data_IF_272123936718
#
_entry.id   IF_272123936718
#
_cell.length_a   1.000
_cell.length_b   1.000
_cell.length_c   1.000
_cell.angle_alpha   90.00
_cell.angle_beta   90.00
_cell.angle_gamma   90.00
#
_symmetry.space_group_name_H-M   'P 1'
#
loop_
_entity.id
_entity.type
_entity.pdbx_description
1 polymer ?
#
# COMPACT_ATOMS: atom_id res chain seq x y z
N UNK A 1 16.13 -40.89 -10.99
CA UNK A 1 14.35 -40.60 -10.04
C UNK A 1 13.74 -40.16 -10.88
N UNK A 2 12.44 -40.83 -10.28
CA UNK A 2 11.15 -40.62 -10.83
C UNK A 2 10.75 -39.91 -10.86
N UNK A 3 10.09 -38.53 -11.81
CA UNK A 3 9.13 -37.67 -11.48
C UNK A 3 8.46 -37.60 -10.50
N UNK A 4 8.32 -36.86 -9.76
CA UNK A 4 7.79 -36.52 -8.98
C UNK A 4 5.87 -36.24 -9.27
N UNK A 5 5.00 -36.92 -8.82
CA UNK A 5 3.37 -37.01 -9.34
C UNK A 5 3.36 -35.13 -8.87
N UNK A 6 3.29 -34.52 -10.07
CA UNK A 6 2.14 -33.23 -9.87
C UNK A 6 0.89 -33.50 -9.28
N UNK A 7 0.68 -33.52 -8.05
CA UNK A 7 -0.42 -33.53 -7.15
C UNK A 7 -1.09 -32.35 -8.73
N UNK A 8 -2.67 -32.42 -8.88
CA UNK A 8 -3.42 -32.00 -9.59
C UNK A 8 -3.78 -30.93 -8.62
N UNK A 9 -2.92 -30.06 -8.17
CA UNK A 9 -3.56 -28.75 -7.48
C UNK A 9 -4.40 -27.53 -8.42
N UNK A 10 -5.53 -27.76 -7.99
CA UNK A 10 -6.59 -26.92 -8.61
C UNK A 10 -5.90 -25.32 -8.28
N UNK A 11 -6.41 -24.60 -9.57
CA UNK A 11 -6.22 -23.32 -9.46
C UNK A 11 -6.04 -22.57 -7.71
N UNK A 12 -4.91 -21.46 -8.14
CA UNK A 12 -4.88 -21.04 -6.53
C UNK A 12 -5.72 -20.39 -6.21
N UNK A 13 -6.25 -19.89 -5.13
CA UNK A 13 -7.37 -19.19 -4.95
C UNK A 13 -7.86 -17.72 -4.95
N UNK A 14 -8.24 -17.47 -5.30
CA UNK A 14 -8.41 -15.80 -5.30
C UNK A 14 -8.58 -15.03 -4.01
N UNK A 15 -7.90 -14.65 -3.28
CA UNK A 15 -7.85 -13.52 -2.16
C UNK A 15 -6.45 -12.46 -1.83
N UNK A 16 -6.41 -12.36 -0.62
CA UNK A 16 -5.49 -11.34 -0.20
C UNK A 16 -4.52 -12.64 0.95
N UNK A 17 -3.41 -11.96 1.02
CA UNK A 17 -2.36 -12.38 2.04
C UNK A 17 -2.25 -11.24 2.76
N UNK A 18 -2.08 -10.81 4.04
CA UNK A 18 -1.83 -9.70 4.75
C UNK A 18 -0.01 -10.35 4.98
N UNK A 19 0.96 -9.66 4.16
CA UNK A 19 2.18 -9.78 4.84
C UNK A 19 2.93 -9.00 5.50
N UNK A 20 3.58 -8.88 6.68
CA UNK A 20 4.90 -8.23 6.92
C UNK A 20 6.29 -8.47 6.20
N UNK A 21 6.44 -7.29 5.65
CA UNK A 21 7.90 -7.44 4.49
C UNK A 21 8.52 -7.24 5.40
N UNK A 22 9.60 -7.90 5.15
CA UNK A 22 10.94 -7.53 6.53
C UNK A 22 11.83 -6.64 5.42
N UNK A 23 12.53 -5.99 6.22
CA UNK A 23 13.51 -4.99 5.83
C UNK A 23 14.79 -5.46 4.84
N UNK A 24 15.05 -4.75 4.04
CA UNK A 24 15.90 -5.16 2.48
C UNK A 24 15.34 -5.84 1.47
N UNK A 25 13.95 -6.13 1.88
CA UNK A 25 13.81 -7.01 0.44
C UNK A 25 12.64 -5.94 -0.35
N UNK A 26 12.40 -5.72 -1.33
CA UNK A 26 11.45 -5.15 -1.99
C UNK A 26 10.39 -5.56 -2.46
N UNK A 27 9.31 -4.99 -2.37
CA UNK A 27 7.63 -5.44 -2.53
C UNK A 27 7.46 -6.34 -3.66
N UNK A 28 8.52 -6.25 -4.97
CA UNK A 28 8.20 -7.31 -5.87
C UNK A 28 9.07 -9.08 -5.73
N UNK A 29 10.62 -8.97 -5.12
CA UNK A 29 10.90 -10.02 -4.48
C UNK A 29 9.72 -10.90 -3.56
N UNK A 30 9.08 -10.48 -2.52
CA UNK A 30 8.01 -10.96 -1.75
C UNK A 30 7.25 -11.42 -3.16
N UNK A 31 6.37 -10.66 -3.46
CA UNK A 31 5.39 -11.38 -4.84
C UNK A 31 6.14 -12.59 -5.17
N UNK A 32 7.09 -12.21 -6.21
CA UNK A 32 7.93 -13.54 -7.05
C UNK A 32 8.36 -14.83 -6.34
N UNK A 33 9.04 -14.77 -5.10
CA UNK A 33 8.45 -15.27 -3.68
C UNK A 33 7.50 -16.00 -3.51
N UNK A 34 6.10 -15.58 -3.42
CA UNK A 34 5.03 -16.15 -3.29
C UNK A 34 4.00 -16.77 -4.61
N UNK A 35 4.30 -16.14 -5.39
CA UNK A 35 4.19 -16.71 -6.72
C UNK A 35 4.89 -18.01 -7.09
N UNK A 36 6.35 -18.17 -7.19
CA UNK A 36 7.00 -19.25 -6.82
C UNK A 36 6.62 -20.65 -6.00
N UNK A 37 6.33 -20.42 -5.18
CA UNK A 37 5.91 -21.38 -3.73
C UNK A 37 4.21 -21.76 -4.19
N UNK A 38 3.51 -20.65 -4.29
CA UNK A 38 2.15 -21.25 -4.72
C UNK A 38 1.26 -21.47 -5.93
N UNK A 39 2.68 -21.77 -6.81
CA UNK A 39 2.17 -21.46 -8.62
C UNK A 39 1.12 -20.84 -8.76
N UNK A 40 0.76 -19.86 -8.17
CA UNK A 40 -0.38 -19.00 -8.82
C UNK A 40 0.11 -18.09 -10.31
N UNK A 41 -0.62 -18.51 -11.03
CA UNK A 41 -0.98 -17.64 -12.31
C UNK A 41 -0.60 -16.02 -11.90
N UNK A 42 -1.59 -15.68 -11.14
CA UNK A 42 -1.31 -13.99 -10.96
C UNK A 42 -1.04 -13.49 -9.45
N UNK A 43 0.06 -13.16 -9.26
CA UNK A 43 0.20 -12.29 -8.04
C UNK A 43 0.71 -11.08 -8.39
N UNK A 44 0.10 -10.33 -7.36
CA UNK A 44 0.24 -8.47 -6.86
C UNK A 44 0.54 -8.01 -5.91
N UNK A 45 0.87 -7.07 -5.61
CA UNK A 45 0.78 -6.11 -4.59
C UNK A 45 0.03 -4.90 -4.40
N UNK A 46 -0.45 -4.48 -3.85
CA UNK A 46 -1.61 -2.92 -3.07
C UNK A 46 -0.27 -2.40 -2.43
N UNK A 47 0.07 -1.02 -3.33
CA UNK A 47 1.25 -0.19 -2.79
C UNK A 47 2.31 -0.34 -2.33
N UNK A 48 3.68 -0.13 -2.95
CA UNK A 48 4.73 -0.85 -2.73
C UNK A 48 5.50 -0.43 -1.60
N UNK A 49 6.24 -0.74 -0.96
CA UNK A 49 7.45 -0.44 0.03
C UNK A 49 8.66 -0.14 -0.19
N UNK A 50 8.97 0.25 0.14
CA UNK A 50 10.90 1.00 -0.26
C UNK A 50 11.43 -0.23 0.34
N UNK A 51 12.69 -0.43 -0.03
CA UNK A 51 13.57 -1.96 0.75
C UNK A 51 13.51 -1.73 1.90
N UNK A 52 13.87 -0.86 2.66
CA UNK A 52 14.26 -0.20 4.21
C UNK A 52 13.02 -0.59 5.31
N UNK A 53 12.07 0.23 4.23
CA UNK A 53 11.06 -0.17 4.89
C UNK A 53 10.02 -1.60 5.27
N UNK A 54 9.64 -1.64 6.59
CA UNK A 54 8.76 -3.21 6.91
C UNK A 54 7.37 -3.04 7.13
N UNK A 55 6.62 -3.78 7.28
CA UNK A 55 5.45 -3.84 7.73
C UNK A 55 3.96 -4.53 6.45
N UNK A 56 3.17 -4.20 7.32
CA UNK A 56 1.83 -4.26 5.72
C UNK A 56 2.01 -4.40 4.74
N UNK A 57 2.37 -5.24 4.12
CA UNK A 57 2.28 -5.18 2.53
C UNK A 57 1.17 -6.57 2.18
N UNK A 58 0.03 -5.76 1.56
CA UNK A 58 -1.19 -6.93 1.18
C UNK A 58 -0.74 -7.51 -0.30
N UNK A 59 -0.82 -8.59 0.07
CA UNK A 59 -0.57 -9.67 -1.45
C UNK A 59 -1.29 -10.31 -2.42
N UNK A 60 -1.90 -9.56 -3.69
CA UNK A 60 -3.30 -9.84 -4.42
C UNK A 60 -2.72 -11.53 -5.03
N UNK A 61 -4.19 -12.12 -4.52
CA UNK A 61 -3.86 -13.64 -5.40
C UNK A 61 -5.19 -13.61 -6.69
N UNK A 62 -4.86 -14.39 -7.81
CA UNK A 62 -5.62 -14.50 -8.87
C UNK A 62 -6.38 -13.32 -9.64
N UNK A 63 -7.83 -13.55 -9.59
CA UNK A 63 -8.72 -12.24 -10.21
C UNK A 63 -8.30 -11.22 -8.80
N UNK A 64 -8.03 -11.32 -7.68
CA UNK A 64 -8.11 -10.20 -6.58
C UNK A 64 -7.18 -8.97 -7.21
N UNK A 65 -6.24 -9.61 -7.81
CA UNK A 65 -4.84 -8.44 -8.50
C UNK A 65 -5.64 -7.07 -9.31
N UNK A 66 -7.19 -8.03 -9.51
CA UNK A 66 -8.16 -6.77 -10.29
C UNK A 66 -8.55 -5.40 -9.38
N UNK A 67 -8.56 -5.54 -8.15
CA UNK A 67 -9.23 -5.34 -7.06
C UNK A 67 -7.56 -4.10 -6.57
N UNK A 68 -6.97 -4.20 -7.11
CA UNK A 68 -5.38 -3.28 -6.60
C UNK A 68 -5.83 -1.73 -6.71
N UNK A 69 -6.43 -1.22 -7.91
CA UNK A 69 -6.92 0.17 -8.48
C UNK A 69 -7.76 0.55 -6.82
N UNK A 70 -8.56 -0.01 -6.39
CA UNK A 70 -9.43 0.17 -5.39
C UNK A 70 -8.83 0.09 -3.93
N UNK A 71 -7.69 -1.10 -3.76
CA UNK A 71 -6.96 -1.25 -2.49
C UNK A 71 -5.24 0.18 -2.72
N UNK A 72 -5.33 0.61 -3.47
CA UNK A 72 -4.51 2.07 -3.39
C UNK A 72 -5.43 2.97 -3.09
N UNK A 73 -6.56 3.70 -2.95
CA UNK A 73 -7.34 4.28 -2.52
C UNK A 73 -7.44 4.41 -1.10
N UNK A 74 -7.17 3.37 -0.32
CA UNK A 74 -7.19 2.81 0.99
C UNK A 74 -5.87 4.10 1.56
N UNK A 75 -6.62 4.36 2.82
CA UNK A 75 -5.55 4.80 3.74
C UNK A 75 -4.54 3.71 4.74
N UNK A 76 -3.20 4.46 4.48
CA UNK A 76 -2.43 3.74 5.43
C UNK A 76 -1.36 4.41 6.64
N UNK A 77 -1.46 3.87 7.45
CA UNK A 77 -0.58 4.15 8.92
C UNK A 77 1.38 3.67 8.77
N UNK A 78 1.62 4.56 9.19
CA UNK A 78 2.74 4.30 9.33
C UNK A 78 3.69 4.88 10.63
N UNK A 79 4.34 4.47 11.07
CA UNK A 79 5.45 4.67 12.25
C UNK A 79 6.85 4.83 11.62
N UNK A 80 6.95 5.79 11.63
CA UNK A 80 8.33 6.33 10.93
C UNK A 80 9.34 7.35 12.06
N UNK A 81 10.82 6.79 12.01
CA UNK A 81 11.89 7.63 12.70
C UNK A 81 12.27 8.65 11.91
N UNK A 82 12.15 9.52 12.24
CA UNK A 82 12.85 11.22 11.71
C UNK A 82 14.06 11.60 12.10
N UNK A 83 15.27 11.38 11.52
CA UNK A 83 16.45 11.61 11.82
C UNK A 83 16.77 13.36 11.35
N UNK A 84 17.41 14.00 12.65
CA UNK A 84 17.67 15.75 12.52
C UNK A 84 19.02 15.70 12.10
N UNK A 85 19.47 16.83 11.98
CA UNK A 85 21.22 17.18 11.90
C UNK A 85 21.68 16.75 10.27
N UNK A 86 20.99 15.75 9.50
CA UNK A 86 21.60 15.67 8.23
C UNK A 86 20.36 15.46 7.29
N UNK A 87 20.93 15.67 5.97
CA UNK A 87 19.77 15.17 5.04
C UNK A 87 20.99 13.89 4.04
N UNK A 88 20.30 13.51 3.07
CA UNK A 88 20.76 11.92 2.07
C UNK A 88 19.93 12.37 0.88
N UNK A 89 21.11 11.65 0.03
CA UNK A 89 20.27 11.28 -1.34
C UNK A 89 19.26 10.64 -1.93
N UNK A 90 18.88 10.05 -1.36
CA UNK A 90 17.73 9.33 -0.96
C UNK A 90 16.58 9.65 0.28
N UNK A 91 16.58 10.97 0.95
CA UNK A 91 15.73 11.38 1.66
C UNK A 91 15.53 9.81 3.15
N UNK A 92 16.19 8.94 2.57
CA UNK A 92 16.19 7.79 3.70
C UNK A 92 17.73 7.35 4.06
N UNK A 93 17.67 6.45 5.00
CA UNK A 93 18.73 6.03 5.62
C UNK A 93 19.56 4.57 5.04
N UNK A 94 18.90 4.55 3.54
CA UNK A 94 20.04 4.06 2.57
C UNK A 94 20.92 4.79 1.92
N UNK A 95 21.32 6.02 1.74
CA UNK A 95 22.20 6.69 1.05
C UNK A 95 23.40 7.59 2.17
N UNK A 96 24.27 8.15 1.89
CA UNK A 96 25.09 8.87 2.93
C UNK A 96 24.68 9.84 3.39
N UNK A 97 25.14 9.80 4.74
CA UNK A 97 24.60 11.07 5.46
C UNK A 97 25.19 12.38 5.31
N UNK A 98 24.65 13.65 5.08
CA UNK A 98 25.76 14.97 4.49
C UNK A 98 25.06 16.08 6.19
N UNK A 99 25.78 16.17 6.36
CA UNK A 99 25.55 17.03 8.19
C UNK A 99 24.97 18.65 7.41
N UNK A 100 23.94 18.90 7.95
CA UNK A 100 23.22 20.41 7.40
C UNK A 100 23.52 21.48 8.61
N UNK A 101 23.07 20.87 9.94
CA UNK A 101 22.69 21.93 11.21
C UNK A 101 22.92 20.88 12.53
N UNK A 102 23.66 21.49 13.81
CA UNK A 102 23.52 20.91 14.80
C UNK A 102 21.62 20.94 15.42
N UNK A 103 20.95 19.59 15.86
CA UNK A 103 19.69 19.69 16.30
C UNK A 103 19.84 19.58 17.52
N UNK A 104 20.72 19.66 18.51
CA UNK A 104 20.64 19.60 19.79
C UNK A 104 20.10 20.85 20.47
N UNK A 105 19.60 21.77 19.57
CA UNK A 105 18.13 22.49 20.53
C UNK A 105 16.72 22.51 20.39
N UNK A 106 16.95 21.14 19.31
CA UNK A 106 15.99 20.90 18.91
C UNK A 106 14.89 20.58 20.19
N UNK A 107 13.58 20.89 20.40
CA UNK A 107 13.01 20.12 21.43
C UNK A 107 11.50 19.77 21.23
N UNK A 108 10.80 18.94 21.63
CA UNK A 108 9.66 18.09 21.06
C UNK A 108 8.18 19.16 21.02
N UNK A 109 8.10 20.18 21.63
CA UNK A 109 7.43 21.57 21.16
C UNK A 109 7.83 21.77 19.29
N UNK A 110 8.93 22.29 19.80
CA UNK A 110 9.40 22.08 17.96
C UNK A 110 9.33 20.79 17.01
N UNK A 111 9.29 19.90 17.10
CA UNK A 111 8.53 19.12 16.19
C UNK A 111 7.02 19.10 16.00
N UNK A 112 6.37 18.53 16.86
CA UNK A 112 5.50 18.72 17.18
C UNK A 112 4.43 20.09 16.37
N UNK A 113 5.29 21.37 16.36
CA UNK A 113 4.82 22.63 15.34
C UNK A 113 5.07 22.03 14.22
N UNK A 114 6.18 21.76 13.87
CA UNK A 114 6.79 21.19 12.41
C UNK A 114 5.63 20.71 12.13
N UNK A 115 5.34 19.41 12.72
CA UNK A 115 4.61 18.21 12.15
C UNK A 115 3.22 18.64 11.86
N UNK A 116 2.44 19.39 12.54
CA UNK A 116 1.41 19.90 12.60
C UNK A 116 0.98 20.53 10.96
N UNK A 117 1.98 21.24 10.55
CA UNK A 117 1.49 21.68 9.07
C UNK A 117 1.77 20.97 7.86
N UNK A 118 2.07 19.81 8.70
CA UNK A 118 2.02 18.11 7.56
C UNK A 118 0.84 17.81 7.80
N UNK A 119 -0.32 18.11 8.34
CA UNK A 119 -1.43 17.50 8.46
C UNK A 119 -2.07 18.31 7.57
N UNK A 120 -3.52 17.34 6.95
CA UNK A 120 -4.47 17.72 5.80
C UNK A 120 -4.07 17.54 4.40
N UNK A 121 -4.69 18.87 3.65
CA UNK A 121 -3.95 18.69 2.42
C UNK A 121 -2.64 19.34 2.05
N UNK A 122 -1.84 18.77 2.19
CA UNK A 122 -0.69 19.58 1.45
C UNK A 122 -0.32 19.12 0.23
N UNK A 123 0.48 20.34 -0.30
CA UNK A 123 1.41 20.01 -1.39
C UNK A 123 2.83 19.22 -1.64
N UNK A 124 3.31 18.43 -1.60
CA UNK A 124 4.67 17.79 -1.87
C UNK A 124 5.30 16.99 -2.99
N UNK A 125 6.91 17.82 -2.93
CA UNK A 125 7.92 17.25 -3.72
C UNK A 125 8.24 15.65 -3.56
N UNK A 126 7.48 14.52 -4.48
CA UNK A 126 7.78 13.26 -4.52
C UNK A 126 9.57 12.92 -4.60
N UNK A 127 10.48 12.30 -3.97
CA UNK A 127 11.25 11.87 -4.10
C UNK A 127 11.90 12.25 -4.97
N UNK A 128 13.52 12.03 -5.42
CA UNK A 128 14.01 11.98 -6.83
C UNK A 128 13.81 10.14 -6.67
N UNK A 129 14.70 9.79 -6.03
CA UNK A 129 14.24 7.91 -5.80
C UNK A 129 12.82 7.36 -5.86
N UNK A 130 12.09 8.25 -6.71
CA UNK A 130 10.73 7.67 -6.95
C UNK A 130 9.93 6.84 -8.03
N UNK A 131 8.87 6.25 -7.88
CA UNK A 131 9.15 5.47 -9.22
C UNK A 131 7.73 6.52 -9.76
N UNK A 132 7.50 7.57 -9.54
CA UNK A 132 7.31 9.19 -10.64
C UNK A 132 8.15 9.30 -11.61
N UNK A 133 7.13 9.62 -12.94
CA UNK A 133 7.72 9.52 -14.05
C UNK A 133 7.87 11.20 -14.31
N UNK A 134 9.07 11.69 -14.69
CA UNK A 134 9.80 12.62 -15.15
C UNK A 134 9.91 13.19 -16.75
N UNK A 135 9.24 13.23 -17.38
CA UNK A 135 10.11 13.57 -18.96
C UNK A 135 9.65 11.81 -19.33
N UNK A 136 8.36 11.45 -19.20
CA UNK A 136 8.14 9.92 -19.37
C UNK A 136 9.20 8.63 -19.21
N UNK A 137 9.88 9.07 -18.31
CA UNK A 137 11.30 7.86 -17.46
C UNK A 137 10.62 8.58 -15.86
N UNK A 138 10.92 6.75 -15.17
CA UNK A 138 10.99 7.12 -13.90
C UNK A 138 11.92 7.70 -13.18
N UNK A 139 11.63 8.51 -12.20
CA UNK A 139 12.51 9.35 -11.63
C UNK A 139 13.92 8.35 -11.32
N UNK A 140 13.62 7.52 -10.16
CA UNK A 140 14.45 6.83 -9.97
C UNK A 140 15.47 5.89 -10.78
N UNK A 141 15.13 6.38 -12.25
CA UNK A 141 16.13 5.89 -12.92
C UNK A 141 16.82 6.76 -13.76
N UNK A 142 16.85 8.13 -13.38
CA UNK A 142 17.52 9.04 -14.03
C UNK A 142 18.49 8.95 -12.70
N UNK A 143 18.02 9.42 -11.36
CA UNK A 143 18.74 9.40 -10.57
C UNK A 143 19.87 8.42 -10.39
N UNK A 144 19.86 7.17 -10.59
CA UNK A 144 20.86 6.33 -10.21
C UNK A 144 21.85 6.24 -11.60
N UNK A 145 21.67 7.12 -12.87
CA UNK A 145 22.56 7.44 -13.68
C UNK A 145 23.33 9.06 -13.34
N UNK A 146 23.12 9.51 -12.48
CA UNK A 146 23.64 10.78 -12.02
C UNK A 146 22.86 11.85 -11.94
N UNK A 147 21.65 11.97 -12.60
CA UNK A 147 20.89 13.07 -13.35
C UNK A 147 20.16 13.45 -11.94
N UNK A 148 19.59 14.79 -11.24
CA UNK A 148 18.79 15.29 -10.59
C UNK A 148 17.24 15.30 -11.05
N UNK A 149 16.66 14.30 -11.21
CA UNK A 149 14.89 14.17 -11.57
C UNK A 149 14.16 15.86 -10.49
N UNK A 150 13.55 16.24 -10.78
CA UNK A 150 12.99 16.91 -9.87
C UNK A 150 11.07 16.82 -10.54
N UNK A 151 10.67 15.46 -9.62
CA UNK A 151 9.35 15.04 -9.61
C UNK A 151 8.41 16.28 -9.20
N UNK A 152 7.62 16.57 -10.04
CA UNK A 152 6.31 17.40 -9.86
C UNK A 152 5.64 17.37 -8.84
N UNK A 153 5.79 18.50 -7.83
CA UNK A 153 4.72 18.85 -6.49
C UNK A 153 3.17 18.44 -6.89
N UNK A 154 2.55 17.66 -5.81
CA UNK A 154 1.72 17.07 -6.16
C UNK A 154 0.78 17.12 -4.99
N UNK A 155 -0.51 17.29 -4.77
CA UNK A 155 -1.43 16.97 -3.42
C UNK A 155 -1.43 15.83 -3.33
N UNK A 156 -1.40 15.56 -1.99
CA UNK A 156 -1.83 14.25 -1.09
C UNK A 156 -2.21 15.04 0.34
N UNK A 157 -2.82 13.62 0.62
CA UNK A 157 -4.03 14.15 2.29
C UNK A 157 -3.29 13.23 2.89
N UNK A 158 -2.74 13.67 4.25
CA UNK A 158 -2.53 13.53 5.72
C UNK A 158 -3.63 13.57 6.19
N UNK A 159 -4.41 12.25 6.96
CA UNK A 159 -5.24 12.60 7.83
C UNK A 159 -4.79 12.51 9.47
N UNK A 160 -3.63 12.16 9.41
CA UNK A 160 -3.52 12.36 10.96
C UNK A 160 -1.93 12.61 10.83
N UNK A 161 -1.45 13.42 11.95
CA UNK A 161 0.27 12.88 12.40
C UNK A 161 0.52 13.19 13.85
N UNK A 162 0.98 12.66 14.76
CA UNK A 162 1.21 12.47 15.85
C UNK A 162 2.70 11.81 16.37
N UNK A 163 3.38 13.03 16.99
CA UNK A 163 4.56 12.56 17.72
C UNK A 163 4.24 11.56 18.90
N UNK A 164 5.09 10.71 18.31
CA UNK A 164 5.03 9.34 19.67
C UNK A 164 6.26 9.36 20.80
N UNK A 165 7.30 10.22 20.26
CA UNK A 165 7.99 10.37 21.14
C UNK A 165 9.59 10.91 20.40
N UNK A 166 10.42 11.72 21.37
CA UNK A 166 11.41 12.25 20.58
C UNK A 166 12.44 12.38 21.52
N UNK A 167 13.37 12.47 21.02
CA UNK A 167 15.24 11.67 21.32
C UNK A 167 15.79 13.00 21.36
N UNK A 168 15.84 14.35 22.20
CA UNK A 168 17.06 15.08 22.06
C UNK A 168 18.18 15.10 21.63
N UNK A 169 19.18 15.90 21.38
CA UNK A 169 21.16 15.87 21.38
C UNK A 169 21.66 15.93 20.33
N UNK A 170 22.35 16.04 19.85
CA UNK A 170 23.11 15.90 18.70
C UNK A 170 23.03 14.96 17.48
N UNK A 171 22.33 13.51 18.10
CA UNK A 171 21.50 13.09 17.29
C UNK A 171 19.61 12.67 17.64
N UNK A 172 19.69 13.94 17.37
CA UNK A 172 18.03 14.06 17.64
C UNK A 172 16.90 13.13 16.95
N UNK A 173 16.13 12.34 17.06
CA UNK A 173 15.05 11.60 16.51
C UNK A 173 13.72 11.97 16.78
N UNK A 174 12.78 12.21 16.44
CA UNK A 174 11.54 11.91 16.47
C UNK A 174 10.85 10.56 15.39
N UNK A 175 9.78 9.90 16.31
CA UNK A 175 8.80 9.11 16.36
C UNK A 175 7.57 9.61 16.51
N UNK A 176 7.01 9.63 14.65
CA UNK A 176 5.79 9.22 14.44
C UNK A 176 5.20 8.71 13.93
N UNK A 177 3.68 8.75 14.12
CA UNK A 177 2.64 7.93 13.56
C UNK A 177 2.13 9.13 12.50
N UNK A 178 1.67 8.21 10.83
CA UNK A 178 1.08 9.29 10.19
C UNK A 178 0.31 8.19 9.52
N UNK A 179 -0.96 8.80 9.23
CA UNK A 179 -2.02 8.31 9.12
C UNK A 179 -2.02 9.03 7.36
N UNK A 180 -2.11 8.32 6.65
CA UNK A 180 -1.87 9.39 5.12
C UNK A 180 -2.81 8.18 3.82
N UNK A 181 -3.16 9.25 2.85
CA UNK A 181 -3.35 8.75 1.43
C UNK A 181 -2.81 8.30 0.56
N UNK A 182 -3.50 7.79 -0.47
CA UNK A 182 -2.24 7.55 -1.25
C UNK A 182 -1.31 8.19 -2.03
N UNK A 183 -0.14 7.83 -2.30
CA UNK A 183 0.93 8.90 -3.00
C UNK A 183 2.03 9.70 -2.27
N UNK A 184 1.52 9.81 -0.68
CA UNK A 184 2.45 10.16 0.32
C UNK A 184 3.52 9.60 0.51
N UNK A 185 4.87 10.31 0.64
CA UNK A 185 6.10 9.87 0.84
C UNK A 185 6.56 9.93 2.33
N UNK A 186 6.45 9.49 3.06
CA UNK A 186 6.83 9.61 4.30
C UNK A 186 8.31 10.32 4.28
N UNK A 187 9.53 9.63 3.34
CA UNK A 187 11.01 10.20 3.16
C UNK A 187 10.39 12.07 2.77
N UNK A 188 9.42 12.33 2.08
CA UNK A 188 9.41 13.84 1.36
C UNK A 188 9.50 14.38 3.00
N UNK A 189 8.10 14.10 3.99
CA UNK A 189 7.58 14.24 4.99
C UNK A 189 8.98 14.80 5.80
N UNK A 190 9.92 13.72 5.89
CA UNK A 190 10.95 13.45 6.97
C UNK A 190 11.94 14.64 6.32
N UNK A 191 11.95 15.06 5.28
CA UNK A 191 13.13 15.72 4.62
C UNK A 191 12.57 17.20 5.15
N UNK A 192 11.30 17.37 4.31
CA UNK A 192 10.58 18.75 4.45
C UNK A 192 10.34 19.03 5.97
N UNK A 193 10.29 18.54 6.93
CA UNK A 193 10.34 18.36 8.32
C UNK A 193 11.66 19.07 8.69
N UNK A 194 12.22 18.41 8.86
CA UNK A 194 13.98 18.96 8.69
C UNK A 194 14.32 20.35 8.25
N UNK A 195 13.95 20.71 7.34
CA UNK A 195 14.07 21.35 6.03
C UNK A 195 13.35 22.94 7.35
N UNK A 196 12.25 22.58 7.20
CA UNK A 196 11.00 23.66 8.42
C UNK A 196 11.98 23.68 9.66
N UNK A 197 12.54 22.92 10.08
CA UNK A 197 13.91 23.40 11.37
C UNK A 197 14.71 23.84 11.36
N UNK A 198 15.35 24.13 9.61
CA UNK A 198 17.01 24.62 9.49
C UNK A 198 17.82 23.50 9.74
N UNK A 199 17.71 22.29 10.24
CA UNK A 199 18.44 21.04 10.70
C UNK A 199 18.78 20.22 9.36
N UNK A 200 18.02 19.92 8.83
CA UNK A 200 17.92 19.11 7.96
C UNK A 200 17.23 18.10 8.34
N UNK A 201 16.79 16.68 7.98
CA UNK A 201 16.64 15.64 8.26
C UNK A 201 15.74 14.54 6.98
N UNK A 202 16.02 13.82 7.45
CA UNK A 202 15.58 11.70 6.93
C UNK A 202 15.03 10.72 7.65
N UNK A 203 14.30 9.83 6.75
CA UNK A 203 13.75 8.59 7.15
C UNK A 203 15.03 7.51 7.71
N UNK A 204 15.05 7.65 9.08
CA UNK A 204 15.34 6.56 8.89
C UNK A 204 15.11 4.98 9.55
N UNK A 205 13.66 4.75 9.77
CA UNK A 205 13.14 3.39 9.96
C UNK A 205 11.29 3.88 9.51
N UNK A 206 11.09 2.69 8.44
CA UNK A 206 9.48 3.13 8.35
C UNK A 206 9.14 2.08 8.50
N UNK A 207 7.63 1.66 9.13
CA UNK A 207 7.12 0.23 9.43
C UNK A 207 5.20 0.96 9.20
N UNK A 208 5.33 0.37 8.03
CA UNK A 208 3.61 0.15 7.96
C UNK A 208 2.81 -0.62 8.34
N UNK A 209 2.22 0.13 9.49
CA UNK A 209 1.55 -0.57 10.35
C UNK A 209 0.19 -1.07 10.10
N UNK A 210 -0.38 -0.26 9.47
CA UNK A 210 -2.07 -0.30 8.96
C UNK A 210 -2.13 -0.24 7.25
N UNK A 211 -2.58 -0.56 6.62
CA UNK A 211 -3.41 -0.66 5.18
C UNK A 211 -5.18 -0.91 5.04
N UNK A 212 -5.38 0.32 5.29
CA UNK A 212 -6.94 0.25 5.02
C UNK A 212 -7.41 -0.94 6.07
N UNK A 213 -7.95 -1.71 6.48
CA UNK A 213 -8.81 -2.49 7.69
C UNK A 213 -6.93 -3.87 8.08
N UNK A 214 -6.54 -3.86 7.04
CA UNK A 214 -5.16 -4.59 7.47
C UNK A 214 -3.99 -4.31 8.54
N UNK A 215 -3.47 -4.87 9.50
CA UNK A 215 -2.97 -4.15 10.70
C UNK A 215 -2.08 -5.21 10.84
N UNK A 216 -0.72 -4.57 11.21
CA UNK A 216 0.83 -5.44 11.46
C UNK A 216 0.32 -6.51 12.34
N UNK A 217 -0.57 -6.44 13.12
CA UNK A 217 -0.80 -7.97 14.56
C UNK A 217 -1.17 -9.13 13.61
N UNK A 218 -2.34 -8.52 12.48
CA UNK A 218 -2.62 -9.73 11.97
C UNK A 218 -1.30 -10.29 10.37
N UNK A 219 -0.88 -9.72 10.56
CA UNK A 219 0.14 -10.03 9.00
C UNK A 219 1.35 -10.79 9.48
N UNK A 220 1.43 -11.79 8.29
CA UNK A 220 2.56 -12.93 8.45
C UNK A 220 3.64 -12.75 7.71
N UNK A 221 4.46 -13.16 8.51
CA UNK A 221 6.17 -13.25 8.20
C UNK A 221 6.45 -13.67 6.90
N UNK A 222 6.35 -13.48 5.78
CA UNK A 222 6.43 -14.32 4.41
C UNK A 222 7.44 -14.94 4.34
N UNK A 223 8.57 -14.95 5.04
CA UNK A 223 9.83 -15.59 5.56
C UNK A 223 9.71 -16.88 5.82
N UNK A 224 8.46 -17.22 6.67
CA UNK A 224 8.03 -18.31 7.35
C UNK A 224 7.16 -18.99 6.49
N UNK A 225 7.19 -18.74 5.43
CA UNK A 225 5.86 -19.18 4.47
C UNK A 225 6.76 -19.96 3.62
N UNK A 226 6.29 -21.44 3.57
CA UNK A 226 7.24 -22.33 2.78
C UNK A 226 6.48 -23.00 2.25
N UNK A 227 5.00 -23.76 2.32
CA UNK A 227 4.22 -24.35 1.48
C UNK A 227 3.05 -23.73 0.93
N UNK A 228 2.69 -24.00 -0.32
CA UNK A 228 1.44 -23.18 -0.81
C UNK A 228 -0.16 -23.36 0.46
N UNK A 229 0.41 -24.17 0.91
CA UNK A 229 -0.98 -25.13 1.76
C UNK A 229 -1.24 -23.94 2.91
N UNK A 230 0.43 -23.49 3.62
CA UNK A 230 0.23 -22.32 4.23
C UNK A 230 -0.18 -21.03 3.46
N UNK A 231 0.25 -20.63 2.89
CA UNK A 231 -0.57 -19.66 2.10
C UNK A 231 -1.77 -19.28 1.80
N UNK A 232 -2.39 -20.96 1.28
CA UNK A 232 -4.20 -20.95 1.32
C UNK A 232 -5.14 -20.86 3.04
N UNK A 233 -4.38 -21.32 3.82
CA UNK A 233 -5.23 -21.51 4.90
C UNK A 233 -4.98 -19.89 5.79
N UNK A 234 -3.84 -19.15 5.72
CA UNK A 234 -3.86 -17.68 5.68
C UNK A 234 -4.77 -16.42 4.97
N UNK A 235 -5.37 -16.95 3.53
CA UNK A 235 -5.91 -16.42 2.49
C UNK A 235 -6.78 -15.72 3.58
N UNK A 236 -7.37 -14.05 3.04
CA UNK A 236 -8.16 -13.42 3.28
C UNK A 236 -8.82 -13.29 2.00
N UNK A 237 -10.91 -13.37 2.18
CA UNK A 237 -11.28 -13.15 1.17
C UNK A 237 -11.03 -11.89 0.04
N UNK A 238 -11.13 -11.19 -0.74
CA UNK A 238 -10.78 -10.30 -1.63
C UNK A 238 -11.20 -9.00 -1.13
N UNK A 239 -12.45 -9.47 -0.70
CA UNK A 239 -13.56 -8.08 -0.40
C UNK A 239 -12.99 -7.19 1.18
N UNK A 240 -11.55 -7.84 1.68
CA UNK A 240 -10.68 -7.07 2.78
C UNK A 240 -10.33 -5.61 2.81
N UNK A 241 -9.35 -5.64 1.23
CA UNK A 241 -8.69 -4.05 0.67
C UNK A 241 -10.14 -3.57 -0.06
N UNK A 242 -10.97 -3.97 0.24
CA UNK A 242 -12.23 -2.60 -0.49
C UNK A 242 -13.36 -1.95 0.66
N UNK A 243 -13.24 -0.84 0.04
CA UNK A 243 -13.88 0.57 0.97
C UNK A 243 -15.58 -0.20 1.23
N UNK A 244 -15.82 0.11 2.46
CA UNK A 244 -16.91 -0.20 2.70
C UNK A 244 -18.84 0.20 1.49
N UNK A 245 -19.07 -0.38 0.96
CA UNK A 245 -19.72 -0.47 -0.22
C UNK A 245 -20.84 -1.45 -0.24
N UNK A 246 -22.27 -0.91 -0.59
CA UNK A 246 -23.55 -1.80 -0.76
C UNK A 246 -23.19 -3.29 -1.14
N UNK A 247 -24.00 -3.98 -1.08
CA UNK A 247 -23.82 -5.60 -1.71
C UNK A 247 -25.12 -5.34 -2.12
N UNK A 248 -25.29 -6.24 -3.12
CA UNK A 248 -26.33 -7.34 -3.68
C UNK A 248 -26.21 -8.60 -3.96
N UNK A 249 -27.17 -9.46 -3.51
CA UNK A 249 -26.71 -11.08 -3.69
C UNK A 249 -27.42 -11.66 -4.88
N UNK A 250 -26.88 -11.83 -5.85
CA UNK A 250 -27.03 -12.84 -7.33
C UNK A 250 -27.88 -14.12 -6.56
N UNK A 251 -28.98 -14.65 -7.66
CA UNK A 251 -28.91 -16.14 -7.70
C UNK A 251 -27.75 -16.34 -9.03
N UNK A 252 -28.15 -18.24 -9.24
CA UNK A 252 -27.52 -18.66 -10.14
C UNK A 252 -27.60 -18.49 -11.18
N UNK A 253 -28.20 -18.25 -11.95
CA UNK A 253 -28.72 -17.28 -13.46
C UNK A 253 -27.93 -15.98 -13.42
N UNK A 254 -28.52 -15.07 -12.39
CA UNK A 254 -27.61 -13.78 -12.55
C UNK A 254 -25.79 -13.79 -12.35
N UNK A 255 -25.67 -14.87 -11.23
CA UNK A 255 -24.19 -14.96 -11.52
C UNK A 255 -23.93 -15.37 -12.61
N UNK A 256 -24.15 -16.57 -13.47
CA UNK A 256 -23.74 -16.55 -14.51
C UNK A 256 -23.85 -15.79 -15.94
N UNK A 257 -24.72 -14.96 -15.70
CA UNK A 257 -24.81 -14.06 -16.83
C UNK A 257 -23.39 -12.73 -16.19
N UNK A 258 -23.32 -12.46 -14.58
CA UNK A 258 -22.68 -11.67 -14.48
C UNK A 258 -20.98 -11.61 -14.80
N UNK A 259 -20.88 -13.20 -14.32
CA UNK A 259 -19.67 -13.65 -14.98
C UNK A 259 -19.22 -13.64 -16.67
N UNK A 260 -20.31 -13.16 -17.11
CA UNK A 260 -20.50 -13.12 -18.60
C UNK A 260 -20.04 -11.51 -18.85
N UNK A 261 -19.95 -10.54 -18.36
CA UNK A 261 -19.97 -9.89 -18.43
C UNK A 261 -21.39 -8.47 -18.61
N UNK A 262 -22.18 -9.46 -18.07
CA UNK A 262 -23.63 -9.02 -18.65
C UNK A 262 -24.35 -8.29 -17.50
N UNK A 263 -25.34 -7.41 -17.60
CA UNK A 263 -25.92 -6.52 -16.42
C UNK A 263 -27.20 -7.35 -16.42
N UNK A 264 -27.90 -7.69 -15.17
CA UNK A 264 -28.12 -8.28 -14.66
C UNK A 264 -29.55 -7.04 -13.41
N UNK A 265 -30.65 -7.72 -13.65
CA UNK A 265 -31.72 -7.17 -13.07
C UNK A 265 -31.43 -7.69 -11.00
N UNK A 266 -31.67 -6.83 -10.30
CA UNK A 266 -31.30 -7.17 -8.84
C UNK A 266 -32.31 -6.45 -7.82
N UNK A 267 -32.45 -6.82 -6.74
CA UNK A 267 -33.98 -6.45 -6.55
C UNK A 267 -32.67 -6.62 -4.62
N UNK A 268 -33.40 -5.51 -3.24
CA UNK A 268 -33.53 -4.30 -3.90
C UNK A 268 -32.71 -3.88 -4.68
N UNK A 269 -33.22 -2.44 -5.28
CA UNK A 269 -32.69 -1.49 -6.04
C UNK A 269 -31.17 -0.97 -5.29
N UNK A 270 -30.35 -1.14 -5.91
CA UNK A 270 -28.63 -0.69 -5.05
C UNK A 270 -28.96 1.00 -5.65
N UNK A 271 -28.46 1.38 -4.45
CA UNK A 271 -28.30 2.72 -4.46
C UNK A 271 -27.13 3.11 -5.70
N UNK A 272 -26.97 5.05 -6.04
CA UNK A 272 -25.76 4.87 -6.79
C UNK A 272 -24.66 4.30 -6.23
N UNK A 273 -23.21 4.21 -6.96
CA UNK A 273 -22.05 4.29 -6.70
C UNK A 273 -21.39 3.12 -6.86
N UNK A 274 -20.36 2.73 -6.51
CA UNK A 274 -20.02 1.22 -6.58
C UNK A 274 -20.34 0.16 -6.08
N UNK A 275 -20.81 -1.01 -6.52
CA UNK A 275 -21.37 -2.16 -5.47
C UNK A 275 -20.80 -3.08 -5.86
N UNK A 276 -20.77 -4.04 -4.44
CA UNK A 276 -20.19 -5.33 -4.28
C UNK A 276 -21.02 -6.74 -4.61
N UNK A 277 -21.11 -7.58 -5.28
CA UNK A 277 -22.13 -8.47 -6.45
C UNK A 277 -21.47 -9.92 -5.99
N UNK A 278 -22.23 -10.54 -4.87
CA UNK A 278 -21.85 -11.66 -4.10
C UNK A 278 -22.98 -12.85 -4.61
N UNK A 279 -22.57 -14.06 -4.38
CA UNK A 279 -23.00 -15.33 -5.29
C UNK A 279 -23.70 -15.75 -3.74
N UNK A 280 -24.91 -16.56 -4.13
CA UNK A 280 -25.78 -17.05 -2.89
C UNK A 280 -24.70 -17.82 -1.43
N UNK A 281 -23.50 -17.87 -1.65
CA UNK A 281 -22.52 -18.65 -0.88
C UNK A 281 -21.99 -17.44 -0.47
N UNK A 282 -22.06 -15.95 -0.74
CA UNK A 282 -21.75 -15.04 0.12
C UNK A 282 -20.16 -14.31 -0.54
N UNK A 283 -19.61 -15.03 -1.86
CA UNK A 283 -18.49 -15.00 -2.76
C UNK A 283 -18.43 -13.65 -3.25
N UNK A 284 -17.60 -12.86 -3.25
CA UNK A 284 -17.74 -11.18 -4.30
C UNK A 284 -17.35 -12.25 -5.70
N UNK A 285 -18.19 -11.88 -6.56
CA UNK A 285 -18.40 -12.26 -7.80
C UNK A 285 -17.74 -10.94 -8.55
N UNK A 286 -18.39 -9.59 -8.50
CA UNK A 286 -18.00 -8.20 -9.44
C UNK A 286 -18.15 -7.35 -8.15
N UNK A 287 -17.45 -6.30 -9.10
CA UNK A 287 -18.10 -5.04 -8.51
C UNK A 287 -18.00 -4.47 -10.05
N UNK A 288 -19.20 -3.26 -9.22
CA UNK A 288 -20.03 -2.66 -10.97
C UNK A 288 -20.67 -1.28 -10.20
N UNK A 289 -21.98 -1.07 -10.58
CA UNK A 289 -22.42 0.02 -10.71
C UNK A 289 -24.27 -0.44 -11.06
N UNK A 290 -24.75 0.79 -10.56
CA UNK A 290 -26.46 0.34 -10.52
C UNK A 290 -26.57 1.12 -11.85
N UNK A 291 -27.72 0.68 -12.40
CA UNK A 291 -27.86 1.44 -13.63
C UNK A 291 -29.63 1.81 -13.55
N UNK A 292 -29.69 3.13 -12.57
CA UNK A 292 -31.14 3.29 -12.23
C UNK A 292 -32.23 3.01 -13.08
N UNK A 293 -31.67 3.66 -14.71
CA UNK A 293 -32.99 3.96 -15.73
C UNK A 293 -33.62 2.36 -15.90
N UNK A 294 -32.42 1.42 -16.10
CA UNK A 294 -32.76 0.00 -16.38
C UNK A 294 -33.13 -1.31 -15.02
N UNK A 295 -32.34 -0.18 -14.18
CA UNK A 295 -32.51 -1.15 -12.56
C UNK A 295 -32.34 -2.36 -12.96
N UNK A 296 -30.40 -1.87 -13.02
CA UNK A 296 -29.79 -3.43 -13.25
C UNK A 296 -28.46 -3.05 -12.52
N UNK A 297 -27.82 -4.08 -12.11
CA UNK A 297 -26.84 -4.56 -11.96
C UNK A 297 -26.00 -4.10 -13.49
N UNK A 298 -24.47 -3.38 -13.10
CA UNK A 298 -23.76 -3.67 -14.64
C UNK A 298 -22.49 -3.78 -14.03
N UNK A 299 -21.70 -5.15 -14.02
CA UNK A 299 -20.87 -5.35 -13.75
C UNK A 299 -19.37 -4.24 -13.98
N UNK A 300 -18.38 -4.07 -13.86
CA UNK A 300 -16.88 -3.44 -14.30
C UNK A 300 -16.21 -4.72 -14.30
N UNK A 301 -15.82 -4.86 -12.87
CA UNK A 301 -14.60 -5.84 -12.40
C UNK A 301 -15.25 -7.16 -12.01
N UNK A 302 -15.15 -8.05 -12.67
CA UNK A 302 -15.56 -9.97 -12.82
C UNK A 302 -14.27 -10.32 -11.93
N UNK A 303 -14.70 -10.88 -11.12
CA UNK A 303 -13.45 -12.13 -10.57
C UNK A 303 -13.49 -13.35 -10.73
N UNK A 304 -13.15 -13.77 -11.42
CA UNK A 304 -13.31 -15.47 -11.99
C UNK A 304 -12.21 -16.03 -11.39
#
# INVERSE_FOLDING_TARGET
MPPHPRADLGLFPTGILNVDKAAGETSFAVVNRLRRLTGAHRVGHAGTLDPLATGVLPILFESATRLAEFALKLPKTYVADIHFGYVTATDDAEAAREPVADPSRLSAPDVLEALSAFTGRILQEPPAFSAVKVDGKRAYKLARRGDEPKPAAREVEVYEALLLDFTPGENAVARVEIRCGSGTYLRSIARDIGKQLGVGGYLGRLVRTAYGGLTIESAVNSADLTTAEEVRRLMLPAEVILPDMERVRLNVEQEAMVRQGRAVRVLPEPGPGLIRAHDAGGRLVALGHADPLRRTFVPEKVLT
#
